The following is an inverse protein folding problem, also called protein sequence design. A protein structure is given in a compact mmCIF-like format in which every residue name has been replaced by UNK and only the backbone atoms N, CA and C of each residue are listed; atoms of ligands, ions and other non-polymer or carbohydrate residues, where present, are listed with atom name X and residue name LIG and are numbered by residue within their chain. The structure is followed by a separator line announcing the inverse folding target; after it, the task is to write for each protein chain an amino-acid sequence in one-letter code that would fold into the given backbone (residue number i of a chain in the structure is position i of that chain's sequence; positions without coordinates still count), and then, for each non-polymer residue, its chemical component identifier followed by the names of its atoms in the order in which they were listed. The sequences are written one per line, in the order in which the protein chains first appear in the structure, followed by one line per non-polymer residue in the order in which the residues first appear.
data_IF_255942947916
#
_entry.id   IF_255942947916
#
_cell.length_a   1.000
_cell.length_b   1.000
_cell.length_c   1.000
_cell.angle_alpha   90.00
_cell.angle_beta   90.00
_cell.angle_gamma   90.00
#
_symmetry.space_group_name_H-M   'P 1'
#
loop_
_entity.id
_entity.type
_entity.pdbx_description
1 polymer ?
#
# COMPACT_ATOMS: atom_id res chain seq x y z
N UNK A 1 5.43 -27.14 14.84
CA UNK A 1 6.71 -27.46 14.91
C UNK A 1 6.71 -27.50 12.67
N UNK A 2 7.13 -26.91 12.04
CA UNK A 2 7.13 -27.38 10.51
C UNK A 2 7.20 -28.60 10.08
N UNK A 3 6.85 -28.77 9.21
CA UNK A 3 7.30 -30.37 8.46
C UNK A 3 8.39 -30.98 8.46
N UNK A 4 9.19 -31.61 9.26
CA UNK A 4 10.85 -31.92 8.78
C UNK A 4 11.16 -32.15 7.43
N UNK A 5 9.68 -33.05 6.60
CA UNK A 5 10.17 -33.13 5.17
C UNK A 5 10.14 -32.16 4.18
N UNK A 6 9.21 -30.98 4.33
CA UNK A 6 8.96 -29.97 3.89
C UNK A 6 10.69 -28.74 3.39
N UNK A 7 11.02 -28.68 4.29
CA UNK A 7 12.49 -27.80 4.12
C UNK A 7 13.42 -28.19 3.86
N UNK A 8 14.34 -27.50 3.10
CA UNK A 8 15.79 -27.89 2.64
C UNK A 8 16.55 -27.83 4.13
N UNK A 9 17.76 -28.39 3.66
CA UNK A 9 19.00 -27.85 4.84
C UNK A 9 19.35 -26.57 5.03
N UNK A 10 20.03 -25.92 3.64
CA UNK A 10 19.66 -24.46 3.83
C UNK A 10 18.56 -23.69 4.42
N UNK A 11 17.31 -24.02 4.39
CA UNK A 11 15.90 -23.72 4.47
C UNK A 11 16.12 -23.36 6.55
N UNK A 12 16.46 -24.61 6.61
CA UNK A 12 16.46 -25.17 8.10
C UNK A 12 17.66 -24.00 8.90
N UNK A 13 18.72 -23.99 8.39
CA UNK A 13 20.03 -23.17 8.96
C UNK A 13 19.81 -21.87 8.50
N UNK A 14 19.11 -21.31 7.68
CA UNK A 14 18.35 -20.04 7.71
C UNK A 14 17.47 -19.74 8.60
N UNK A 15 16.40 -20.26 8.51
CA UNK A 15 15.62 -20.11 9.72
C UNK A 15 16.40 -20.17 11.30
N UNK A 16 16.87 -20.91 11.53
CA UNK A 16 17.96 -21.35 12.86
C UNK A 16 18.59 -19.84 13.24
N UNK A 17 19.29 -18.93 12.13
CA UNK A 17 19.69 -18.26 12.47
C UNK A 17 18.88 -16.52 12.37
N UNK A 18 17.80 -16.74 12.68
CA UNK A 18 16.26 -15.67 12.40
C UNK A 18 17.03 -14.88 14.01
N UNK A 19 16.81 -13.91 14.08
CA UNK A 19 17.16 -13.14 15.08
C UNK A 19 16.08 -12.45 16.10
N UNK A 20 15.02 -13.18 16.70
CA UNK A 20 13.51 -12.91 17.00
C UNK A 20 13.75 -11.87 17.84
N UNK A 21 14.76 -11.36 19.01
CA UNK A 21 14.92 -10.80 19.93
C UNK A 21 15.41 -9.19 19.20
N UNK A 22 16.12 -9.64 17.88
CA UNK A 22 16.56 -8.33 17.58
C UNK A 22 15.50 -7.71 16.86
N UNK A 23 15.17 -8.70 16.03
CA UNK A 23 13.36 -8.30 15.33
C UNK A 23 12.74 -6.99 15.51
N UNK A 24 12.31 -7.68 17.33
CA UNK A 24 11.33 -6.77 17.93
C UNK A 24 12.04 -5.87 18.49
N UNK A 25 13.55 -5.74 19.18
CA UNK A 25 14.20 -4.76 19.50
C UNK A 25 14.26 -3.80 18.11
N UNK A 26 14.48 -3.53 16.89
CA UNK A 26 14.79 -2.82 15.97
C UNK A 26 13.41 -2.48 15.40
N UNK A 27 12.07 -3.21 15.41
CA UNK A 27 10.64 -2.29 15.49
C UNK A 27 10.58 -1.68 16.12
N UNK A 28 10.80 -1.64 17.38
CA UNK A 28 10.29 -0.88 18.37
C UNK A 28 11.34 0.35 18.38
N UNK A 29 12.48 0.23 17.86
CA UNK A 29 13.50 1.36 17.54
C UNK A 29 13.30 2.40 16.78
N UNK A 30 12.71 1.45 15.45
CA UNK A 30 11.48 2.99 14.06
C UNK A 30 10.40 3.17 14.35
N UNK A 31 9.59 2.21 15.27
CA UNK A 31 8.64 3.05 16.00
C UNK A 31 8.74 4.21 16.22
N UNK A 32 9.86 4.33 17.56
CA UNK A 32 10.34 5.65 17.86
C UNK A 32 10.95 6.52 17.12
N UNK A 33 11.23 6.50 16.04
CA UNK A 33 11.33 7.54 15.33
C UNK A 33 9.73 8.30 14.33
N UNK A 34 9.67 9.12 14.78
CA UNK A 34 8.58 9.69 14.07
C UNK A 34 8.56 10.10 12.37
N UNK A 35 8.12 9.08 11.58
CA UNK A 35 8.31 9.03 10.45
C UNK A 35 7.27 9.58 9.22
N UNK A 36 6.35 10.77 9.95
CA UNK A 36 5.30 11.23 8.91
C UNK A 36 5.66 11.56 7.44
N UNK A 37 4.66 11.43 6.68
CA UNK A 37 4.78 12.25 5.21
C UNK A 37 5.80 13.43 5.11
N UNK A 38 7.00 13.82 5.02
CA UNK A 38 7.57 14.60 4.30
C UNK A 38 9.03 14.56 5.37
N UNK A 39 9.05 13.91 6.29
CA UNK A 39 9.84 13.98 7.73
C UNK A 39 11.08 12.44 8.12
N UNK A 40 10.29 11.80 6.76
CA UNK A 40 10.99 10.29 6.72
C UNK A 40 12.69 9.98 7.15
N UNK A 41 13.52 10.87 6.68
CA UNK A 41 15.08 10.59 5.85
C UNK A 41 15.75 10.58 7.39
N UNK A 42 14.90 11.09 9.13
CA UNK A 42 15.41 10.06 10.14
C UNK A 42 15.59 8.28 10.19
N UNK A 43 14.15 7.72 9.53
CA UNK A 43 14.27 6.92 9.75
C UNK A 43 14.88 5.92 8.79
N UNK A 44 15.19 6.51 7.49
CA UNK A 44 15.78 5.62 6.29
C UNK A 44 17.38 5.78 6.90
N UNK A 45 17.98 6.73 7.33
CA UNK A 45 19.14 7.08 7.76
C UNK A 45 19.88 5.84 9.02
N UNK A 46 18.14 5.47 9.78
CA UNK A 46 18.37 4.46 10.54
C UNK A 46 18.38 2.84 10.16
N UNK A 47 18.15 2.92 9.16
CA UNK A 47 17.93 1.55 8.05
C UNK A 47 18.51 1.31 7.52
N UNK A 48 19.53 2.27 6.92
CA UNK A 48 20.71 2.54 6.33
C UNK A 48 22.23 2.17 7.04
N UNK A 49 21.72 2.72 8.30
CA UNK A 49 23.06 2.75 8.89
C UNK A 49 22.97 0.65 9.33
N UNK A 50 21.51 0.17 9.73
CA UNK A 50 21.38 -0.76 10.48
C UNK A 50 21.71 -1.70 8.90
N UNK A 51 21.50 -1.97 8.12
CA UNK A 51 21.99 -2.82 6.61
C UNK A 51 23.29 -2.54 6.60
N UNK A 52 24.15 -1.65 6.76
CA UNK A 52 25.72 -1.52 6.56
C UNK A 52 26.54 -2.44 8.17
N UNK A 53 25.66 -1.80 9.21
CA UNK A 53 26.17 -2.99 10.47
C UNK A 53 25.78 -4.09 10.32
N UNK A 54 24.76 -4.43 9.57
CA UNK A 54 24.50 -6.06 9.07
C UNK A 54 25.21 -6.74 8.08
N UNK A 55 25.91 -6.06 7.17
CA UNK A 55 27.14 -5.95 6.61
C UNK A 55 26.29 -6.40 5.05
N UNK A 56 25.05 -5.50 5.00
CA UNK A 56 24.63 -5.24 3.56
C UNK A 56 25.71 -4.49 2.36
N UNK A 57 25.62 -5.06 1.41
CA UNK A 57 25.77 -4.12 0.25
C UNK A 57 24.22 -2.94 0.01
N UNK A 58 24.69 -2.18 0.14
CA UNK A 58 23.55 -1.30 -0.05
C UNK A 58 24.30 0.04 -1.13
N UNK A 59 22.86 0.77 -1.59
CA UNK A 59 22.50 2.19 -2.13
C UNK A 59 21.92 3.58 -1.35
N UNK A 60 22.38 4.21 -0.86
CA UNK A 60 21.87 5.36 0.05
C UNK A 60 21.95 6.35 -1.13
N UNK A 61 20.74 6.67 -1.55
CA UNK A 61 20.77 8.34 -2.02
C UNK A 61 19.69 9.09 -1.94
N UNK A 62 19.90 10.41 -1.76
CA UNK A 62 18.96 11.45 -1.85
C UNK A 62 18.20 11.28 -3.06
N UNK A 63 16.86 11.52 -3.28
CA UNK A 63 15.82 11.27 -4.53
C UNK A 63 16.13 12.81 -4.79
N UNK A 64 15.96 13.09 -6.26
CA UNK A 64 15.49 14.26 -6.97
C UNK A 64 14.39 14.18 -6.73
N UNK A 65 13.48 14.87 -5.91
CA UNK A 65 12.59 15.28 -6.18
C UNK A 65 11.64 16.07 -7.27
N UNK A 66 12.47 17.12 -7.54
CA UNK A 66 12.69 17.67 -8.45
C UNK A 66 12.30 17.16 -10.25
N UNK A 67 13.27 16.35 -10.11
CA UNK A 67 13.31 15.24 -11.85
C UNK A 67 12.12 14.24 -11.35
N UNK A 68 11.73 13.99 -10.05
CA UNK A 68 11.37 12.62 -9.77
C UNK A 68 9.50 13.10 -10.33
N UNK A 69 9.16 14.47 -9.67
CA UNK A 69 7.58 15.36 -10.23
C UNK A 69 7.91 15.46 -11.88
N UNK A 70 8.13 15.10 -12.94
CA UNK A 70 8.42 15.42 -14.35
C UNK A 70 7.24 13.80 -14.35
N UNK A 71 8.25 13.00 -13.85
CA UNK A 71 7.36 11.48 -14.39
C UNK A 71 5.70 11.75 -14.24
N UNK A 72 5.13 11.16 -14.87
CA UNK A 72 3.31 11.13 -15.17
C UNK A 72 2.93 10.19 -14.10
N UNK A 73 3.74 9.36 -13.36
CA UNK A 73 3.34 8.21 -12.28
C UNK A 73 3.60 8.90 -10.86
N UNK A 74 4.26 10.28 -10.55
CA UNK A 74 4.47 11.25 -9.06
C UNK A 74 3.02 11.73 -8.96
N UNK A 75 3.03 11.61 -7.91
CA UNK A 75 1.95 12.11 -6.52
C UNK A 75 2.38 12.13 -5.73
N UNK A 76 1.67 12.82 -4.72
CA UNK A 76 2.01 13.22 -3.22
C UNK A 76 0.73 14.34 -3.02
N UNK A 77 0.77 13.97 -1.66
CA UNK A 77 -0.22 15.02 -0.97
C UNK A 77 0.51 15.98 -0.22
N UNK A 78 2.10 15.48 0.13
CA UNK A 78 2.62 15.87 1.14
C UNK A 78 3.89 16.58 0.65
N UNK A 79 4.05 17.96 0.66
CA UNK A 79 5.30 19.08 0.41
C UNK A 79 6.16 17.94 1.28
N UNK A 80 7.54 17.81 0.23
CA UNK A 80 8.63 17.13 0.57
C UNK A 80 10.37 17.21 0.43
N UNK A 81 10.76 18.39 1.35
CA UNK A 81 12.48 18.98 0.77
C UNK A 81 13.42 18.12 0.81
N UNK A 82 12.77 16.86 1.53
CA UNK A 82 14.21 15.95 1.15
C UNK A 82 13.53 14.21 1.34
N UNK A 83 14.24 13.41 -0.05
CA UNK A 83 13.64 12.26 0.65
C UNK A 83 15.24 11.34 0.18
N UNK A 84 15.35 9.95 0.99
CA UNK A 84 16.05 9.43 0.91
C UNK A 84 15.65 8.03 0.17
N UNK A 85 16.13 7.36 -0.47
CA UNK A 85 15.81 5.91 -1.30
C UNK A 85 17.51 5.09 -0.02
N UNK A 86 16.65 4.32 -0.03
CA UNK A 86 17.72 2.87 0.59
C UNK A 86 17.72 1.46 0.14
N UNK A 87 18.48 0.98 -0.68
CA UNK A 87 18.32 -0.60 -1.13
C UNK A 87 19.25 -1.25 -0.39
N UNK A 88 19.51 -2.38 -0.10
CA UNK A 88 20.76 -2.88 0.72
C UNK A 88 19.95 -4.32 0.09
N UNK A 89 20.89 -5.28 -0.02
CA UNK A 89 21.16 -6.72 -0.69
C UNK A 89 21.80 -7.71 -0.07
N UNK A 90 21.59 -9.15 -0.30
CA UNK A 90 22.73 -10.03 0.18
C UNK A 90 22.64 -11.09 -1.39
N UNK A 91 24.07 -11.77 -1.90
CA UNK A 91 24.19 -12.21 -3.04
C UNK A 91 24.38 -11.44 -3.98
N UNK A 92 24.57 -12.04 -5.18
CA UNK A 92 25.35 -10.88 -6.59
C UNK A 92 24.10 -11.04 -7.66
N UNK A 93 23.55 -9.98 -8.52
CA UNK A 93 23.10 -9.78 -9.41
C UNK A 93 23.01 -10.53 -10.30
N UNK A 94 22.35 -12.01 -10.90
CA UNK A 94 22.67 -12.44 -11.87
C UNK A 94 22.69 -11.19 -13.39
N UNK A 95 24.29 -11.91 -14.07
CA UNK A 95 24.44 -10.92 -15.02
C UNK A 95 23.21 -11.39 -16.47
N UNK A 96 23.00 -9.87 -16.98
CA UNK A 96 21.61 -10.25 -18.44
C UNK A 96 20.64 -10.36 -17.55
N UNK A 97 19.83 -9.21 -17.04
CA UNK A 97 18.51 -8.92 -17.11
C UNK A 97 18.06 -8.06 -18.35
N UNK A 98 17.83 -7.96 -19.25
CA UNK A 98 17.17 -7.16 -19.94
C UNK A 98 15.94 -6.70 -20.10
N UNK A 99 15.31 -5.99 -19.47
CA UNK A 99 13.09 -5.72 -19.69
C UNK A 99 12.92 -6.11 -20.69
N UNK A 100 12.08 -7.18 -20.15
CA UNK A 100 11.11 -8.56 -21.53
C UNK A 100 11.23 -9.71 -20.96
N UNK A 101 11.87 -10.57 -20.11
CA UNK A 101 11.15 -11.27 -19.08
C UNK A 101 11.55 -12.64 -19.91
N UNK A 102 12.89 -13.29 -20.78
CA UNK A 102 12.91 -14.33 -21.17
C UNK A 102 13.28 -15.09 -20.05
N UNK A 103 13.07 -16.25 -19.47
CA UNK A 103 13.70 -17.21 -18.96
C UNK A 103 14.92 -17.73 -18.90
N UNK A 104 15.85 -16.95 -18.02
CA UNK A 104 17.16 -17.68 -17.72
C UNK A 104 17.26 -18.67 -18.09
N UNK A 105 18.25 -19.20 -18.36
CA UNK A 105 18.26 -21.19 -18.72
C UNK A 105 18.33 -21.85 -17.45
N UNK A 106 18.24 -23.10 -17.38
CA UNK A 106 17.61 -24.00 -16.63
C UNK A 106 18.82 -24.08 -15.15
N UNK A 107 19.40 -22.86 -14.92
CA UNK A 107 20.46 -22.83 -13.60
C UNK A 107 20.85 -21.67 -13.45
N UNK A 108 20.27 -20.68 -13.88
CA UNK A 108 20.46 -19.40 -13.26
C UNK A 108 19.50 -18.80 -12.16
N UNK A 109 19.97 -18.25 -11.04
CA UNK A 109 18.62 -17.85 -10.01
C UNK A 109 18.16 -16.62 -10.61
N UNK A 110 17.12 -16.38 -9.90
CA UNK A 110 16.21 -14.83 -9.65
C UNK A 110 16.55 -13.72 -8.95
N UNK A 111 16.51 -12.58 -9.32
CA UNK A 111 16.26 -11.54 -8.23
C UNK A 111 14.78 -11.37 -7.54
N UNK A 112 15.24 -11.15 -6.32
CA UNK A 112 13.61 -10.80 -5.57
C UNK A 112 14.11 -9.80 -4.82
N UNK A 113 12.78 -8.88 -5.02
CA UNK A 113 12.72 -7.36 -4.04
C UNK A 113 11.83 -7.33 -3.02
N UNK A 114 12.31 -7.81 -1.77
CA UNK A 114 11.29 -7.21 -0.62
C UNK A 114 10.67 -5.40 -0.50
N UNK A 115 10.06 -4.93 -0.68
CA UNK A 115 9.62 -3.45 -0.67
C UNK A 115 8.56 -3.43 0.66
N UNK A 116 8.91 -2.17 1.46
CA UNK A 116 8.38 -1.62 2.46
C UNK A 116 9.09 -0.15 2.61
N UNK A 117 7.49 0.20 3.28
CA UNK A 117 7.59 1.72 3.50
C UNK A 117 7.89 2.74 5.09
N UNK A 118 8.48 3.64 5.00
CA UNK A 118 8.80 3.91 6.44
C UNK A 118 7.79 5.00 7.32
N UNK A 119 7.47 5.84 6.22
CA UNK A 119 6.89 6.76 6.10
C UNK A 119 5.04 6.49 6.84
N UNK A 120 4.34 6.77 8.26
CA UNK A 120 3.57 7.06 8.41
C UNK A 120 2.19 8.07 8.53
N UNK A 121 0.92 7.68 8.81
CA UNK A 121 0.03 8.60 8.59
C UNK A 121 -0.14 9.09 10.28
N UNK A 122 -0.60 10.86 10.07
CA UNK A 122 -0.79 10.86 11.30
C UNK A 122 -1.45 10.09 12.64
N UNK A 123 -0.97 10.49 13.85
CA UNK A 123 -1.75 9.85 15.12
C UNK A 123 -2.98 10.37 15.37
N UNK A 124 -3.56 11.47 15.24
CA UNK A 124 -4.66 11.82 14.88
C UNK A 124 -4.47 12.44 16.92
N UNK A 125 -5.83 11.91 17.16
CA UNK A 125 -6.01 12.53 18.96
C UNK A 125 -5.49 11.83 19.59
N UNK A 126 -3.99 12.25 20.41
CA UNK A 126 -2.74 11.29 20.93
C UNK A 126 -3.44 10.91 22.50
N UNK A 127 -4.83 11.70 22.97
CA UNK A 127 -5.40 10.88 23.98
C UNK A 127 -6.59 9.79 24.07
N UNK A 128 -6.68 9.36 22.74
CA UNK A 128 -6.85 8.29 22.13
C UNK A 128 -6.25 7.00 22.64
N UNK A 129 -5.03 7.23 22.34
CA UNK A 129 -3.90 6.31 22.81
C UNK A 129 -3.57 5.88 24.35
N UNK A 130 -3.38 4.58 24.34
CA UNK A 130 -3.20 3.65 25.79
C UNK A 130 -2.06 3.61 26.31
N UNK A 131 -1.16 3.73 25.04
CA UNK A 131 0.52 4.03 24.80
C UNK A 131 0.93 4.96 23.93
N UNK A 132 1.97 5.75 24.55
CA UNK A 132 2.01 6.94 23.41
C UNK A 132 2.80 6.50 22.26
N UNK A 133 1.99 7.07 20.91
CA UNK A 133 2.40 6.09 19.43
C UNK A 133 3.70 6.47 19.25
N UNK A 134 4.92 6.79 19.92
CA UNK A 134 5.95 6.82 19.65
C UNK A 134 7.38 6.16 21.10
N UNK A 135 6.45 5.98 21.77
CA UNK A 135 7.06 4.68 22.93
C UNK A 135 6.49 3.87 23.20
N UNK A 136 6.86 2.91 22.25
CA UNK A 136 6.70 1.53 21.70
C UNK A 136 6.72 0.47 23.12
N UNK A 137 5.56 -0.13 23.21
CA UNK A 137 5.43 -1.43 24.55
C UNK A 137 4.91 -2.76 23.70
N UNK A 138 5.80 -3.60 24.32
CA UNK A 138 5.29 -4.72 24.26
C UNK A 138 4.33 -5.23 25.21
N UNK A 139 3.18 -5.94 25.03
CA UNK A 139 2.37 -6.53 25.85
C UNK A 139 1.62 -7.41 24.95
N UNK A 140 0.94 -8.45 25.64
CA UNK A 140 -0.10 -9.49 25.50
C UNK A 140 0.51 -10.33 24.25
N UNK A 141 2.09 -9.99 23.44
CA UNK A 141 2.65 -10.76 22.15
C UNK A 141 2.15 -9.71 21.26
N UNK A 142 2.16 -8.89 21.42
CA UNK A 142 2.04 -7.19 20.26
C UNK A 142 3.15 -6.35 20.59
N UNK A 143 3.13 -6.26 19.53
CA UNK A 143 4.32 -4.41 19.52
C UNK A 143 3.37 -3.55 19.18
N UNK A 144 2.97 -2.51 20.05
CA UNK A 144 2.11 -1.43 20.24
C UNK A 144 2.95 -0.01 19.53
N UNK A 145 2.79 0.63 18.83
CA UNK A 145 2.95 1.89 18.43
C UNK A 145 2.85 2.39 16.78
N UNK A 146 3.05 3.62 16.21
CA UNK A 146 2.56 4.35 14.99
C UNK A 146 3.43 3.78 14.13
N UNK A 147 2.74 2.81 12.79
CA UNK A 147 3.47 2.19 12.53
C UNK A 147 3.68 0.57 12.15
N UNK A 148 3.67 0.45 13.69
CA UNK A 148 3.85 -1.15 13.99
C UNK A 148 3.77 -2.11 13.01
N UNK A 149 2.09 -1.87 12.51
CA UNK A 149 0.87 -3.24 11.71
C UNK A 149 1.71 -2.17 9.98
N UNK A 150 1.41 -0.81 10.13
CA UNK A 150 1.82 -0.49 8.78
C UNK A 150 2.83 0.62 8.79
N UNK A 151 3.85 0.20 8.13
CA UNK A 151 4.51 -1.40 7.82
C UNK A 151 5.56 -2.10 8.23
N UNK A 152 6.22 -0.65 9.15
CA UNK A 152 7.53 -0.99 9.68
C UNK A 152 7.82 -2.37 10.10
N UNK A 153 6.97 -3.04 11.09
CA UNK A 153 6.40 -4.51 11.10
C UNK A 153 7.24 -5.34 10.05
N UNK A 154 6.33 -4.97 8.57
CA UNK A 154 6.72 -5.25 7.60
C UNK A 154 8.22 -5.95 6.95
N UNK A 155 8.29 -4.11 6.93
CA UNK A 155 10.13 -4.03 6.27
C UNK A 155 11.22 -4.55 7.28
N UNK A 156 11.02 -4.35 9.09
CA UNK A 156 11.81 -5.40 9.87
C UNK A 156 11.55 -6.81 9.31
N UNK A 157 10.69 -7.28 9.24
CA UNK A 157 10.84 -8.83 8.57
C UNK A 157 11.00 -9.10 7.33
N UNK A 158 11.20 -8.31 6.53
CA UNK A 158 12.13 -8.61 5.28
C UNK A 158 13.91 -8.24 5.59
N UNK A 159 14.45 -7.10 6.55
CA UNK A 159 15.77 -7.24 6.34
C UNK A 159 16.10 -8.54 7.68
N UNK A 160 15.50 -8.74 8.82
CA UNK A 160 15.57 -9.72 9.43
C UNK A 160 15.81 -11.27 8.52
N UNK A 161 15.03 -11.74 7.68
CA UNK A 161 15.17 -12.74 6.11
C UNK A 161 16.24 -12.39 5.87
N UNK A 162 16.14 -11.57 5.11
CA UNK A 162 17.59 -10.75 4.40
C UNK A 162 19.37 -11.56 5.14
N UNK A 163 18.69 -11.05 6.57
CA UNK A 163 20.08 -11.27 7.84
C UNK A 163 20.05 -12.38 7.82
N UNK A 164 19.39 -13.45 8.12
CA UNK A 164 19.19 -14.68 8.61
C UNK A 164 19.95 -15.56 7.45
N UNK A 165 19.49 -15.31 5.95
CA UNK A 165 20.14 -16.12 4.82
C UNK A 165 21.65 -15.54 5.18
N UNK A 166 21.95 -14.57 5.21
CA UNK A 166 23.82 -13.98 5.37
C UNK A 166 24.38 -14.47 6.61
N UNK A 167 23.42 -14.32 7.48
CA UNK A 167 24.27 -15.45 8.87
C UNK A 167 23.96 -16.79 8.81
N UNK A 168 23.12 -17.35 8.12
CA UNK A 168 23.18 -18.81 7.82
C UNK A 168 24.29 -18.88 6.61
N UNK A 169 25.07 -18.58 6.05
CA UNK A 169 26.29 -18.56 5.06
C UNK A 169 25.62 -19.17 3.86
N UNK A 170 24.62 -18.85 3.65
CA UNK A 170 23.51 -19.54 2.15
C UNK A 170 23.78 -18.84 1.19
N UNK A 171 24.32 -19.42 -0.02
CA UNK A 171 25.01 -18.51 -1.20
C UNK A 171 23.52 -18.55 -2.41
N UNK A 172 22.96 -17.46 -2.48
CA UNK A 172 22.10 -17.65 -3.26
C UNK A 172 22.56 -17.26 -4.89
N UNK A 173 21.98 -18.09 -5.76
CA UNK A 173 22.33 -17.68 -6.96
C UNK A 173 21.54 -16.33 -7.61
N UNK A 174 20.58 -16.37 -7.39
CA UNK A 174 20.20 -14.76 -7.71
C UNK A 174 20.32 -13.89 -6.35
N UNK A 175 19.56 -12.55 -6.14
CA UNK A 175 19.60 -11.63 -5.37
C UNK A 175 18.46 -11.40 -4.51
N UNK A 176 18.89 -11.19 -3.45
CA UNK A 176 17.64 -10.89 -2.63
C UNK A 176 18.11 -9.37 -2.45
N UNK A 177 16.95 -8.33 -2.63
CA UNK A 177 16.77 -7.03 -2.08
C UNK A 177 16.03 -6.48 -0.98
N UNK A 178 16.70 -5.60 -0.45
CA UNK A 178 15.46 -5.19 1.01
C UNK A 178 15.68 -3.48 0.46
N UNK A 179 13.98 -2.86 -0.16
CA UNK A 179 14.36 -1.71 -0.83
C UNK A 179 13.16 -0.86 0.74
N UNK A 180 13.67 -0.03 1.09
CA UNK A 180 13.11 0.92 2.35
C UNK A 180 12.67 1.99 1.47
N UNK A 181 11.95 2.70 1.44
CA UNK A 181 10.91 3.38 0.52
C UNK A 181 9.83 4.31 1.31
N UNK A 182 10.01 5.41 0.95
CA UNK A 182 9.20 7.12 1.50
C UNK A 182 7.92 7.40 0.93
N UNK A 183 7.29 7.83 1.89
CA UNK A 183 5.68 8.33 0.78
C UNK A 183 5.37 7.33 0.35
N UNK A 184 4.87 6.39 0.77
CA UNK A 184 3.97 5.31 0.14
C UNK A 184 2.92 5.77 0.28
N UNK A 185 2.14 6.05 1.59
CA UNK A 185 0.68 6.41 2.13
C UNK A 185 0.45 7.65 1.39
N UNK A 186 1.09 8.29 0.83
CA UNK A 186 0.78 10.03 -0.07
C UNK A 186 0.88 9.67 -1.55
N UNK A 187 1.73 8.48 -2.27
CA UNK A 187 1.37 8.09 -3.92
C UNK A 187 2.88 7.65 -4.07
N UNK A 188 3.62 6.76 -3.32
CA UNK A 188 4.84 6.00 -3.77
C UNK A 188 6.01 6.18 -4.06
N UNK A 189 6.59 8.01 -3.70
CA UNK A 189 7.53 8.72 -4.27
C UNK A 189 9.06 7.68 -3.89
N UNK A 190 9.25 7.23 -2.77
CA UNK A 190 10.28 6.01 -2.86
C UNK A 190 10.25 5.02 -3.88
N UNK A 191 9.36 4.20 -3.86
CA UNK A 191 8.88 3.01 -4.87
C UNK A 191 9.28 3.88 -6.37
N UNK A 192 9.00 4.54 -6.65
CA UNK A 192 9.20 5.12 -8.09
C UNK A 192 10.63 5.48 -7.92
N UNK A 193 11.33 6.29 -7.30
CA UNK A 193 12.74 6.46 -7.58
C UNK A 193 13.49 5.07 -7.40
N UNK A 194 12.94 4.44 -6.75
CA UNK A 194 13.59 3.29 -6.57
C UNK A 194 13.70 2.35 -8.00
N UNK A 195 12.89 2.66 -8.60
CA UNK A 195 12.63 1.98 -10.06
C UNK A 195 13.28 2.60 -11.40
N UNK A 196 13.34 3.99 -10.95
CA UNK A 196 14.12 4.62 -12.08
C UNK A 196 15.61 4.99 -11.47
N UNK A 197 15.92 4.53 -10.71
CA UNK A 197 17.30 4.32 -10.30
C UNK A 197 17.93 3.07 -10.56
N UNK A 198 17.13 1.87 -11.03
CA UNK A 198 17.55 1.01 -11.56
C UNK A 198 17.41 -0.58 -10.73
N UNK A 199 17.18 -0.50 -9.57
CA UNK A 199 16.53 -1.18 -8.98
C UNK A 199 15.63 -1.99 -9.40
N UNK A 200 15.99 -3.46 -9.74
CA UNK A 200 14.62 -4.22 -11.00
C UNK A 200 15.17 -5.78 -10.18
N UNK A 201 13.96 -6.80 -10.39
CA UNK A 201 13.85 -7.77 -9.90
C UNK A 201 12.93 -9.11 -11.01
N UNK A 202 13.02 -9.94 -10.16
CA UNK A 202 12.41 -11.01 -11.23
C UNK A 202 10.85 -11.22 -10.64
N UNK A 203 11.05 -10.52 -9.53
CA UNK A 203 9.77 -10.65 -8.62
C UNK A 203 10.02 -9.64 -7.69
N UNK A 204 8.47 -9.24 -7.23
CA UNK A 204 8.60 -8.58 -5.55
C UNK A 204 7.73 -8.64 -4.57
N UNK A 205 8.04 -8.69 -3.23
CA UNK A 205 6.75 -8.57 -2.13
C UNK A 205 6.77 -7.57 -1.64
N UNK A 206 5.07 -6.60 -1.34
CA UNK A 206 5.42 -5.47 -0.85
C UNK A 206 4.94 -6.60 0.90
N UNK A 207 5.41 -5.65 1.63
CA UNK A 207 5.31 -6.11 3.29
C UNK A 207 4.29 -5.94 3.79
N UNK A 208 2.86 -5.45 3.01
CA UNK A 208 1.77 -4.80 3.50
C UNK A 208 1.24 -5.99 4.45
N UNK A 209 -0.01 -5.20 5.50
CA UNK A 209 -0.26 -6.42 6.66
C UNK A 209 -1.71 -6.98 5.92
N UNK A 210 -1.92 -7.94 5.60
CA UNK A 210 -2.21 -9.24 5.05
C UNK A 210 -2.82 -10.15 5.75
N UNK A 211 -2.35 -10.32 7.60
CA UNK A 211 -3.07 -11.36 8.12
C UNK A 211 -1.79 -13.03 7.29
N UNK A 212 -0.65 -12.66 6.73
CA UNK A 212 -0.21 -13.56 6.19
C UNK A 212 -0.85 -14.71 4.46
N UNK A 213 -1.86 -13.79 4.29
CA UNK A 213 -2.62 -13.84 3.21
C UNK A 213 -2.02 -13.21 1.88
N UNK A 214 -1.76 -14.08 1.26
CA UNK A 214 -1.18 -13.62 -0.53
C UNK A 214 -1.91 -13.07 -1.16
N UNK A 215 -1.63 -11.93 -1.79
CA UNK A 215 -2.17 -10.75 -2.45
C UNK A 215 -1.97 -10.41 -3.80
N UNK A 216 -2.39 -11.23 -5.02
CA UNK A 216 -1.84 -10.96 -6.35
C UNK A 216 -2.27 -9.81 -6.97
N UNK A 217 -3.97 -9.22 -6.19
CA UNK A 217 -4.16 -7.94 -6.99
C UNK A 217 -4.80 -7.25 -6.06
N UNK A 218 -4.49 -5.91 -6.39
CA UNK A 218 -5.10 -4.27 -5.38
C UNK A 218 -5.72 -3.50 -6.33
N UNK A 219 -7.12 -3.17 -5.97
CA UNK A 219 -8.03 -2.17 -6.42
C UNK A 219 -7.17 -1.04 -6.43
N UNK A 220 -7.42 0.04 -7.40
CA UNK A 220 -7.52 1.55 -7.14
C UNK A 220 -7.54 2.25 -6.52
N UNK A 221 -6.95 3.18 -5.96
CA UNK A 221 -7.98 4.44 -5.60
C UNK A 221 -7.78 5.80 -6.06
N UNK A 222 -8.50 6.85 -6.25
CA UNK A 222 -8.55 8.01 -6.59
C UNK A 222 -9.04 9.01 -5.46
N UNK A 223 -9.04 9.76 -5.33
CA UNK A 223 -9.03 11.63 -4.71
C UNK A 223 -9.83 12.23 -5.43
N UNK A 224 -11.15 12.63 -4.89
CA UNK A 224 -12.09 13.30 -5.38
C UNK A 224 -12.31 14.53 -4.16
N UNK A 225 -12.69 15.61 -5.23
CA UNK A 225 -13.23 16.91 -4.32
C UNK A 225 -14.38 17.13 -5.13
N UNK A 226 -15.45 17.47 -4.51
CA UNK A 226 -16.76 17.67 -5.17
C UNK A 226 -16.82 19.15 -4.52
N UNK A 227 -16.93 19.96 -5.20
CA UNK A 227 -17.66 21.44 -5.06
C UNK A 227 -18.99 21.31 -5.53
N UNK A 228 -19.80 22.07 -4.75
CA UNK A 228 -21.57 22.04 -5.00
C UNK A 228 -21.62 23.47 -4.91
N UNK A 229 -22.40 24.50 -5.71
CA UNK A 229 -22.44 25.67 -5.58
C UNK A 229 -24.14 25.90 -4.93
N UNK A 230 -24.13 26.81 -3.91
CA UNK A 230 -25.54 27.89 -4.00
C UNK A 230 -25.44 29.31 -4.23
N UNK A 231 -26.43 29.53 -3.07
CA UNK A 231 -26.73 30.96 -3.17
C UNK A 231 -26.66 31.51 -2.02
N UNK A 232 -25.56 32.65 -1.16
CA UNK A 232 -25.84 32.86 0.09
C UNK A 232 -27.35 33.79 0.12
N UNK A 233 -28.04 33.70 1.17
CA UNK A 233 -28.74 34.48 1.79
C UNK A 233 -29.12 34.35 3.29
N UNK A 234 -29.83 35.70 3.67
CA UNK A 234 -29.97 35.45 5.50
C UNK A 234 -30.91 34.12 5.53
N UNK A 235 -30.12 33.51 6.61
CA UNK A 235 -31.48 32.52 7.13
C UNK A 235 -32.79 33.03 7.63
N UNK A 236 -33.06 34.24 7.99
CA UNK A 236 -34.47 34.52 8.24
C UNK A 236 -35.56 34.74 6.77
N UNK A 237 -34.58 34.91 5.44
CA UNK A 237 -35.27 35.05 4.15
C UNK A 237 -34.54 33.96 3.36
N UNK A 238 -34.39 32.58 3.97
CA UNK A 238 -34.01 31.40 3.35
C UNK A 238 -34.61 31.22 1.64
N UNK A 239 -36.03 31.48 1.38
CA UNK A 239 -36.30 31.31 0.39
C UNK A 239 -35.37 31.89 -1.00
N UNK A 240 -34.71 33.05 -0.51
CA UNK A 240 -34.14 33.82 -1.36
C UNK A 240 -32.84 33.48 -1.62
N UNK A 241 -32.34 32.41 -1.03
CA UNK A 241 -30.91 31.27 -1.58
C UNK A 241 -30.78 30.68 -1.75
N UNK A 242 -30.07 29.88 -2.24
CA UNK A 242 -30.05 27.78 -2.85
C UNK A 242 -28.91 27.60 -1.59
N UNK A 243 -29.38 26.88 -1.15
CA UNK A 243 -28.26 25.79 0.21
C UNK A 243 -27.61 24.78 -0.86
N UNK A 244 -26.39 25.48 -0.91
CA UNK A 244 -25.31 24.11 -1.02
C UNK A 244 -25.45 22.72 -0.21
N UNK A 245 -25.93 22.63 1.13
CA UNK A 245 -25.96 21.40 1.68
C UNK A 245 -27.37 20.42 1.29
N UNK A 246 -28.76 21.49 0.63
CA UNK A 246 -29.66 20.72 0.37
C UNK A 246 -29.31 20.35 -1.11
N UNK A 247 -28.19 20.80 -2.17
CA UNK A 247 -27.83 20.37 -3.57
C UNK A 247 -26.99 19.57 -3.17
N UNK A 248 -26.49 19.00 -2.58
CA UNK A 248 -24.95 17.80 -2.19
C UNK A 248 -26.03 16.71 -1.31
N UNK A 249 -27.18 17.17 -0.99
CA UNK A 249 -27.96 15.68 -0.85
C UNK A 249 -28.67 14.76 -1.76
N UNK A 250 -28.84 15.43 -3.10
CA UNK A 250 -29.36 14.45 -4.28
C UNK A 250 -27.77 13.58 -4.51
N UNK A 251 -26.72 14.79 -4.68
CA UNK A 251 -25.71 13.99 -5.07
C UNK A 251 -25.16 12.89 -4.39
N UNK A 252 -25.43 13.18 -3.38
CA UNK A 252 -24.78 12.01 -2.34
C UNK A 252 -25.74 10.82 -2.45
N UNK A 253 -27.12 10.93 -2.43
CA UNK A 253 -27.71 9.81 -3.19
C UNK A 253 -27.43 9.16 -4.04
N UNK A 254 -27.54 9.99 -5.33
CA UNK A 254 -26.48 9.19 -6.63
C UNK A 254 -25.51 8.68 -6.54
N UNK A 255 -24.47 8.82 -5.83
CA UNK A 255 -22.75 8.49 -5.57
C UNK A 255 -23.27 7.11 -4.86
N UNK A 256 -23.94 7.19 -4.09
CA UNK A 256 -24.30 5.65 -3.39
C UNK A 256 -25.30 4.71 -4.20
N UNK A 257 -26.30 5.30 -4.93
CA UNK A 257 -26.73 4.40 -6.21
C UNK A 257 -25.50 3.95 -6.94
N UNK A 258 -24.49 4.66 -7.42
CA UNK A 258 -23.73 4.45 -8.16
C UNK A 258 -22.18 3.42 -7.98
N UNK A 259 -22.08 3.54 -6.72
CA UNK A 259 -21.10 2.90 -5.70
C UNK A 259 -22.25 1.41 -5.78
N UNK A 260 -23.48 1.60 -5.46
CA UNK A 260 -24.05 -0.06 -5.65
C UNK A 260 -24.44 -0.83 -6.81
N UNK A 261 -24.59 0.14 -7.88
CA UNK A 261 -24.40 -0.42 -9.41
C UNK A 261 -23.14 -0.79 -9.71
N UNK A 262 -22.07 -0.11 -9.24
CA UNK A 262 -20.68 -0.36 -9.59
C UNK A 262 -19.95 -1.65 -9.20
N UNK A 263 -20.64 -2.28 -7.96
CA UNK A 263 -19.79 -2.99 -7.18
C UNK A 263 -21.29 -4.01 -7.15
N UNK A 264 -22.20 -4.01 -8.25
CA UNK A 264 -22.95 -5.37 -8.79
C UNK A 264 -24.36 -5.34 -7.73
N UNK A 265 -24.16 -4.65 -6.11
CA UNK A 265 -25.23 -4.90 -5.80
C UNK A 265 -26.76 -4.48 -5.91
N UNK A 266 -26.51 -3.50 -6.82
CA UNK A 266 -27.96 -2.77 -7.39
C UNK A 266 -27.51 -3.34 -9.12
N UNK A 267 -29.36 -3.46 -9.57
CA UNK A 267 -29.09 -3.73 -11.29
C UNK A 267 -28.99 -2.05 -12.01
N UNK A 268 -28.46 -1.97 -12.75
CA UNK A 268 -28.10 -0.71 -13.25
C UNK A 268 -27.08 -0.65 -14.45
N UNK A 269 -27.43 0.50 -15.72
CA UNK A 269 -26.33 0.25 -16.36
C UNK A 269 -24.97 1.15 -16.16
N UNK A 270 -24.36 0.84 -15.01
CA UNK A 270 -23.14 1.06 -15.18
C UNK A 270 -22.25 -0.40 -16.13
N UNK A 271 -21.71 0.00 -17.05
CA UNK A 271 -20.80 -1.03 -17.48
C UNK A 271 -19.49 -0.57 -16.78
N UNK A 272 -18.87 -1.10 -16.05
CA UNK A 272 -17.93 -1.03 -14.83
C UNK A 272 -16.75 -1.88 -15.46
N UNK A 273 -15.61 -1.76 -16.11
CA UNK A 273 -14.67 -2.49 -16.26
C UNK A 273 -14.24 -2.87 -14.73
N UNK A 274 -13.84 -4.38 -14.42
CA UNK A 274 -13.48 -5.16 -13.59
C UNK A 274 -15.16 -6.10 -13.43
N UNK A 275 -14.85 -7.22 -12.76
CA UNK A 275 -15.77 -8.34 -12.51
C UNK A 275 -15.76 -8.26 -10.95
N UNK A 276 -17.11 -7.85 -10.08
CA UNK A 276 -17.10 -8.26 -8.76
C UNK A 276 -17.66 -9.24 -7.99
N UNK A 277 -17.73 -10.40 -9.28
CA UNK A 277 -17.81 -12.00 -8.91
C UNK A 277 -16.41 -12.33 -9.19
N UNK A 278 -15.32 -11.68 -9.19
CA UNK A 278 -14.16 -11.99 -9.12
C UNK A 278 -13.43 -12.67 -8.32
N UNK A 279 -13.22 -13.84 -7.89
CA UNK A 279 -12.97 -14.50 -6.69
C UNK A 279 -12.12 -13.97 -5.91
N UNK A 280 -11.21 -13.55 -6.42
CA UNK A 280 -9.76 -12.28 -5.29
C UNK A 280 -10.74 -11.87 -4.14
N UNK A 281 -11.97 -11.09 -4.93
CA UNK A 281 -12.18 -9.86 -3.90
C UNK A 281 -13.82 -10.87 -3.42
N UNK A 282 -14.14 -11.90 -3.44
CA UNK A 282 -14.82 -12.87 -3.24
C UNK A 282 -15.17 -12.20 -1.49
N UNK A 283 -14.54 -11.65 -0.75
CA UNK A 283 -14.46 -11.52 0.98
C UNK A 283 -15.20 -10.35 0.85
N UNK A 284 -15.31 -9.16 0.05
CA UNK A 284 -15.60 -8.21 -0.03
C UNK A 284 -16.72 -7.54 -0.81
N UNK A 285 -18.42 -7.11 -0.02
CA UNK A 285 -19.29 -6.38 -0.54
C UNK A 285 -19.14 -5.36 -1.66
N UNK A 286 -18.40 -4.21 -1.19
CA UNK A 286 -18.18 -3.45 -2.18
C UNK A 286 -16.76 -3.42 -2.49
N UNK A 287 -15.71 -3.88 -3.49
CA UNK A 287 -14.80 -4.32 -3.77
C UNK A 287 -14.44 -3.20 -4.42
N UNK A 288 -15.06 -2.07 -4.89
CA UNK A 288 -14.64 -1.24 -5.23
C UNK A 288 -15.70 0.43 -4.43
N UNK A 289 -14.97 0.53 -3.37
CA UNK A 289 -16.02 1.55 -2.63
C UNK A 289 -15.63 2.84 -3.13
N UNK A 290 -16.90 3.57 -2.95
CA UNK A 290 -16.80 5.55 -3.35
C UNK A 290 -16.97 5.97 -1.51
N UNK A 291 -16.39 6.84 -1.06
CA UNK A 291 -16.46 6.90 0.56
C UNK A 291 -16.13 8.76 -0.06
N UNK A 292 -17.53 9.22 1.15
CA UNK A 292 -17.29 10.79 1.24
C UNK A 292 -16.61 11.08 2.61
N UNK A 293 -15.61 11.17 2.63
CA UNK A 293 -14.73 11.67 4.11
C UNK A 293 -14.90 12.86 5.29
N UNK A 294 -15.34 13.47 4.17
CA UNK A 294 -15.36 14.56 4.67
C UNK A 294 -16.24 15.69 3.99
N UNK A 295 -17.15 16.81 4.48
CA UNK A 295 -17.63 17.48 4.11
C UNK A 295 -17.74 18.98 4.94
N UNK A 296 -17.39 19.96 4.07
CA UNK A 296 -17.50 21.51 4.36
C UNK A 296 -18.34 22.28 4.10
N UNK A 297 -19.27 22.92 4.96
CA UNK A 297 -20.09 23.78 4.25
C UNK A 297 -20.87 25.14 5.06
N UNK A 298 -20.71 26.15 4.29
CA UNK A 298 -20.89 27.39 5.09
C UNK A 298 -20.05 28.32 6.27
N UNK A 299 -20.09 28.90 6.83
CA UNK A 299 -19.59 30.45 7.53
C UNK A 299 -19.84 30.84 8.52
N UNK A 300 -21.20 30.75 8.50
CA UNK A 300 -22.26 31.60 9.55
C UNK A 300 -23.45 30.16 10.03
N UNK A 301 -23.72 30.26 10.85
CA UNK A 301 -24.99 29.81 11.68
C UNK A 301 -26.27 30.31 10.96
N UNK A 302 -26.40 31.07 10.69
CA UNK A 302 -27.37 31.99 10.00
C UNK A 302 -27.62 32.61 8.97
N UNK A 303 -27.07 31.62 8.31
CA UNK A 303 -26.87 31.92 6.29
C UNK A 303 -27.06 31.08 5.75
N UNK A 304 -28.05 31.30 4.80
CA UNK A 304 -27.55 30.10 3.71
C UNK A 304 -26.55 29.99 2.98
N UNK A 305 -25.85 28.12 3.31
CA UNK A 305 -24.39 28.26 2.78
C UNK A 305 -24.69 28.33 0.63
N UNK A 306 -23.62 29.05 0.24
CA UNK A 306 -23.43 29.04 -1.05
C UNK A 306 -21.88 28.29 -0.99
N UNK A 307 -21.79 27.28 -0.90
CA UNK A 307 -20.58 26.47 -1.28
C UNK A 307 -20.68 25.18 -0.54
N UNK A 308 -20.17 24.11 -1.24
CA UNK A 308 -20.22 23.04 -0.03
C UNK A 308 -19.13 22.29 -0.82
N UNK A 309 -17.86 21.79 -0.26
CA UNK A 309 -17.02 20.40 -0.87
C UNK A 309 -16.74 19.59 0.29
N UNK A 310 -17.05 18.69 -0.60
CA UNK A 310 -16.73 17.33 -0.05
C UNK A 310 -15.69 16.95 -1.04
N UNK A 311 -14.82 16.00 0.20
CA UNK A 311 -13.73 15.24 -0.49
C UNK A 311 -13.75 13.70 0.21
N UNK A 312 -13.54 12.88 -0.88
CA UNK A 312 -13.64 11.11 -0.71
C UNK A 312 -12.35 10.74 -1.58
N UNK A 313 -12.67 9.40 -1.18
CA UNK A 313 -12.12 8.45 -2.39
C UNK A 313 -13.26 7.66 -3.44
N UNK A 314 -12.69 7.33 -4.18
CA UNK A 314 -12.96 6.30 -5.21
C UNK A 314 -12.09 5.21 -5.74
N UNK A 315 -13.09 4.18 -5.39
CA UNK A 315 -12.29 2.75 -5.74
C UNK A 315 -12.66 2.48 -7.57
N UNK A 316 -11.28 2.50 -7.58
CA UNK A 316 -10.94 1.73 -9.65
C UNK A 316 -10.87 0.34 -9.40
N UNK A 317 -11.64 -0.14 -10.28
CA UNK A 317 -11.50 -1.71 -10.63
C UNK A 317 -10.20 -2.25 -11.33
N UNK A 318 -10.32 -3.72 -10.89
CA UNK A 318 -9.35 -4.32 -11.77
C UNK A 318 -9.45 -4.08 -12.98
N UNK A 319 -8.45 -3.75 -13.66
CA UNK A 319 -8.18 -3.64 -15.69
C UNK A 319 -9.32 -2.60 -15.58
N UNK A 320 -9.68 -1.51 -15.30
CA UNK A 320 -10.30 -0.57 -15.37
C UNK A 320 -9.06 0.75 -15.59
N UNK A 321 -9.41 1.19 -16.53
CA UNK A 321 -8.27 2.41 -16.90
C UNK A 321 -8.71 3.72 -15.88
N UNK A 322 -7.56 4.27 -15.13
CA UNK A 322 -8.13 5.47 -14.16
C UNK A 322 -8.41 6.63 -14.64
N UNK A 323 -7.95 7.00 -15.80
CA UNK A 323 -8.75 7.76 -16.70
C UNK A 323 -10.62 7.81 -17.38
N UNK A 324 -10.43 6.91 -17.92
CA UNK A 324 -11.78 6.35 -17.98
C UNK A 324 -12.92 6.32 -16.38
N UNK A 325 -12.41 5.40 -15.71
CA UNK A 325 -12.80 5.77 -14.35
C UNK A 325 -13.38 7.11 -13.79
N UNK A 326 -12.34 8.23 -14.07
CA UNK A 326 -12.59 9.98 -13.23
C UNK A 326 -13.44 10.08 -14.22
N UNK A 327 -13.80 9.98 -15.93
CA UNK A 327 -14.87 10.11 -16.72
C UNK A 327 -16.36 9.96 -16.38
N UNK A 328 -16.42 7.99 -15.72
CA UNK A 328 -17.75 7.86 -15.25
C UNK A 328 -18.15 8.30 -14.18
N UNK A 329 -17.10 8.56 -13.09
CA UNK A 329 -17.44 8.90 -11.90
C UNK A 329 -18.02 10.57 -12.50
N UNK A 330 -17.13 11.26 -12.98
CA UNK A 330 -18.21 12.43 -13.44
C UNK A 330 -19.25 12.80 -14.28
N UNK A 331 -19.49 11.73 -15.11
CA UNK A 331 -20.69 11.61 -15.69
C UNK A 331 -21.72 11.27 -14.96
N UNK A 332 -21.46 10.71 -13.69
CA UNK A 332 -22.39 10.30 -12.66
C UNK A 332 -23.01 11.29 -11.94
N UNK A 333 -22.10 12.38 -11.85
CA UNK A 333 -22.38 13.43 -10.65
C UNK A 333 -22.80 14.46 -11.63
N UNK A 334 -22.60 14.20 -13.09
CA UNK A 334 -23.12 15.47 -13.90
C UNK A 334 -24.79 15.23 -14.03
N UNK A 335 -24.79 13.63 -14.43
CA UNK A 335 -26.56 13.41 -14.49
C UNK A 335 -27.42 13.59 -13.08
N UNK A 336 -26.77 13.29 -12.26
CA UNK A 336 -27.54 13.85 -11.18
C UNK A 336 -27.85 15.29 -11.02
N UNK A 337 -26.98 15.93 -11.06
CA UNK A 337 -26.61 17.80 -10.87
C UNK A 337 -28.21 17.83 -12.42
N UNK A 338 -28.17 17.50 -13.48
CA UNK A 338 -29.33 17.38 -14.48
C UNK A 338 -30.56 17.16 -14.09
N UNK A 339 -30.76 16.56 -12.88
CA UNK A 339 -31.86 16.58 -12.40
C UNK A 339 -32.51 17.64 -11.86
N UNK A 340 -31.65 18.30 -11.08
CA UNK A 340 -32.40 19.43 -10.39
C UNK A 340 -32.06 21.10 -11.41
N UNK A 341 -33.24 21.61 -10.78
CA UNK A 341 -33.09 22.71 -11.63
C UNK A 341 -31.71 23.66 -11.54
N UNK A 342 -31.53 24.11 -10.27
CA UNK A 342 -30.36 25.10 -9.92
C UNK A 342 -28.91 24.18 -10.15
N UNK A 343 -28.61 22.95 -9.63
CA UNK A 343 -27.27 22.32 -10.81
C UNK A 343 -27.27 22.35 -12.09
N UNK A 344 -28.48 22.34 -12.76
CA UNK A 344 -28.39 22.05 -14.44
C UNK A 344 -27.61 23.36 -14.59
N UNK A 345 -28.11 24.34 -14.13
CA UNK A 345 -27.76 26.14 -14.50
C UNK A 345 -26.07 26.37 -13.85
N UNK A 346 -25.79 25.43 -12.50
CA UNK A 346 -24.93 25.85 -11.91
C UNK A 346 -23.97 24.44 -11.68
N UNK A 347 -23.41 23.67 -12.53
CA UNK A 347 -22.99 22.42 -12.63
C UNK A 347 -21.73 22.44 -11.07
N UNK A 348 -21.86 21.39 -10.42
CA UNK A 348 -21.06 21.20 -9.55
C UNK A 348 -19.40 20.58 -9.77
N UNK A 349 -18.52 20.86 -9.69
CA UNK A 349 -17.18 20.79 -10.03
C UNK A 349 -16.31 19.76 -9.31
N UNK A 350 -16.05 18.62 -10.39
CA UNK A 350 -14.82 17.68 -9.75
C UNK A 350 -13.81 17.48 -10.21
N UNK A 351 -12.87 17.57 -8.92
CA UNK A 351 -11.38 18.30 -9.26
C UNK A 351 -10.66 16.76 -8.52
N UNK A 352 -9.78 16.31 -9.12
CA UNK A 352 -8.96 15.14 -9.04
C UNK A 352 -7.38 15.25 -8.31
N UNK A 353 -7.29 15.40 -7.19
CA UNK A 353 -6.03 15.70 -6.01
C UNK A 353 -5.75 14.76 -5.47
N UNK A 354 -4.51 14.61 -4.93
CA UNK A 354 -4.11 13.91 -3.91
C UNK A 354 -3.60 12.48 -4.52
N UNK A 355 -3.21 11.85 -3.43
CA UNK A 355 -2.44 10.31 -4.10
C UNK A 355 -3.29 9.75 -4.86
N UNK A 356 -2.42 9.28 -5.51
CA UNK A 356 -3.36 8.32 -6.90
C UNK A 356 -2.85 6.84 -6.87
N UNK A 357 -3.55 5.85 -6.38
CA UNK A 357 -3.13 4.29 -6.47
C UNK A 357 -3.92 3.63 -7.59
N UNK A 358 -3.22 3.31 -8.77
CA UNK A 358 -3.87 2.45 -9.99
C UNK A 358 -3.95 0.97 -9.72
N UNK A 359 -4.70 0.26 -10.39
CA UNK A 359 -5.04 -0.98 -9.93
C UNK A 359 -4.06 -1.41 -10.37
N UNK A 360 -3.32 -2.60 -9.71
CA UNK A 360 -2.41 -3.63 -9.97
C UNK A 360 -2.52 -5.11 -10.13
N UNK A 361 -2.32 -6.17 -10.84
CA UNK A 361 -2.21 -7.67 -10.69
C UNK A 361 -1.50 -8.13 -10.92
N UNK A 362 -1.12 -9.45 -10.31
CA UNK A 362 0.20 -10.42 -10.82
C UNK A 362 -0.77 -11.62 -11.24
N UNK A 363 -0.70 -11.93 -12.18
CA UNK A 363 -1.09 -13.27 -12.59
C UNK A 363 -1.08 -14.74 -11.37
N UNK A 364 -1.62 -15.08 -11.41
CA UNK A 364 -1.86 -16.34 -10.47
C UNK A 364 -0.57 -17.61 -10.87
N UNK A 365 -0.55 -17.55 -12.00
CA UNK A 365 0.80 -18.56 -12.81
C UNK A 365 1.98 -17.92 -12.65
N UNK A 366 1.91 -16.59 -12.12
CA UNK A 366 3.68 -15.70 -11.90
C UNK A 366 4.51 -16.75 -10.71
N UNK A 367 5.88 -16.84 -10.73
CA UNK A 367 6.67 -17.87 -10.36
C UNK A 367 6.39 -17.04 -8.99
N UNK A 368 6.39 -15.81 -8.59
CA UNK A 368 6.32 -15.15 -7.12
C UNK A 368 5.24 -15.60 -6.50
N UNK A 369 3.78 -15.74 -7.05
CA UNK A 369 2.64 -16.08 -6.48
C UNK A 369 2.93 -17.64 -5.90
N UNK A 370 3.23 -18.38 -6.18
CA UNK A 370 3.51 -20.10 -6.32
C UNK A 370 4.73 -19.92 -5.29
N UNK A 371 5.55 -19.04 -5.20
CA UNK A 371 7.15 -19.16 -3.98
C UNK A 371 6.37 -18.67 -2.80
N UNK A 372 5.46 -17.29 -2.61
CA UNK A 372 5.17 -16.85 -1.25
C UNK A 372 4.37 -17.95 -0.78
N UNK A 373 3.04 -18.35 -1.65
CA UNK A 373 2.18 -19.47 -1.03
C UNK A 373 3.04 -20.73 -0.66
N UNK A 374 3.57 -21.65 -1.34
CA UNK A 374 5.11 -22.54 -1.05
C UNK A 374 5.49 -22.52 0.25
N UNK A 375 5.98 -21.15 0.30
CA UNK A 375 7.32 -20.62 1.63
C UNK A 375 5.91 -20.28 2.71
N UNK A 376 4.88 -20.07 3.00
CA UNK A 376 3.97 -19.74 3.76
C UNK A 376 3.50 -21.08 3.80
N UNK A 377 2.76 -21.98 3.18
CA UNK A 377 2.49 -23.82 3.31
C UNK A 377 3.77 -24.23 4.76
N UNK A 378 4.84 -23.68 4.24
CA UNK A 378 6.12 -24.94 4.43
C UNK A 378 6.33 -23.84 5.96
N UNK A 379 5.79 -23.13 6.59
CA UNK A 379 5.82 -22.11 7.42
C UNK A 379 4.77 -22.43 8.79
N UNK A 380 3.80 -22.66 7.97
CA UNK A 380 2.23 -22.49 8.49
C UNK A 380 2.00 -24.04 9.22
N UNK A 381 2.21 -24.48 8.04
CA UNK A 381 1.67 -26.02 8.22
C UNK A 381 0.35 -25.93 7.48
N UNK A 382 0.01 -24.98 6.52
CA UNK A 382 -1.72 -24.72 5.98
C UNK A 382 -1.42 -23.70 4.59
N UNK A 383 -1.91 -23.90 3.71
CA UNK A 383 -1.91 -23.08 2.72
C UNK A 383 -2.73 -21.90 2.82
N UNK A 384 -2.06 -20.60 2.53
CA UNK A 384 -2.34 -19.29 2.96
C UNK A 384 -3.61 -18.93 2.12
N UNK A 385 -4.65 -18.20 2.45
CA UNK A 385 -5.89 -17.83 1.66
C UNK A 385 -4.97 -16.79 0.50
N UNK A 386 -5.52 -16.69 -0.85
CA UNK A 386 -5.13 -16.06 -1.44
C UNK A 386 -6.43 -15.21 -1.86
N UNK A 387 -5.81 -14.06 -2.33
CA UNK A 387 -7.13 -12.77 -2.28
C UNK A 387 -6.56 -11.62 -2.53
N UNK A 388 -7.58 -10.46 -2.91
CA UNK A 388 -7.35 -9.31 -3.66
C UNK A 388 -7.55 -8.06 -2.41
N UNK A 389 -7.11 -6.96 -2.38
CA UNK A 389 -7.45 -6.09 -1.52
C UNK A 389 -8.14 -4.50 -2.43
N UNK A 390 -8.72 -4.09 -1.35
CA UNK A 390 -9.49 -2.71 -2.00
C UNK A 390 -8.89 -1.65 -1.54
N UNK A 391 -7.65 -1.69 -0.94
CA UNK A 391 -6.75 -0.60 -0.94
C UNK A 391 -5.91 -0.73 -2.08
N UNK A 392 -4.89 0.81 -2.12
CA UNK A 392 -4.08 0.74 -2.95
C UNK A 392 -2.38 0.89 -2.13
N UNK A 393 -1.68 0.11 -2.73
CA UNK A 393 -0.35 -0.51 -2.24
C UNK A 393 0.77 0.18 -3.60
N UNK A 394 1.82 0.58 -2.98
CA UNK A 394 3.55 0.49 -4.02
C UNK A 394 3.32 -0.53 -5.05
N UNK A 395 2.19 -2.00 -4.96
CA UNK A 395 2.40 -3.23 -5.70
C UNK A 395 1.88 -2.01 -7.60
N UNK A 396 1.65 -1.10 -7.21
CA UNK A 396 0.86 -0.73 -8.71
C UNK A 396 2.36 -0.24 -9.52
N UNK A 397 3.21 0.22 -8.64
CA UNK A 397 4.41 1.12 -9.25
C UNK A 397 5.38 0.07 -9.65
N UNK A 398 5.46 -1.40 -8.42
CA UNK A 398 6.45 -2.22 -9.19
C UNK A 398 5.92 -2.88 -10.30
N UNK A 399 4.55 -3.35 -10.49
CA UNK A 399 4.09 -4.05 -11.96
C UNK A 399 3.69 -3.06 -12.49
N UNK A 400 3.19 -1.70 -12.71
CA UNK A 400 2.91 -0.86 -13.59
C UNK A 400 3.50 -0.45 -14.39
N UNK A 401 4.66 0.02 -13.65
CA UNK A 401 6.17 1.05 -14.37
C UNK A 401 7.13 0.19 -13.86
N UNK A 402 7.73 -0.33 -13.26
CA UNK A 402 8.56 -1.50 -12.54
C UNK A 402 8.74 -2.75 -13.98
N UNK A 403 7.60 -2.98 -14.26
CA UNK A 403 7.13 -4.47 -14.76
C UNK A 403 7.52 -5.86 -14.32
N UNK A 404 7.64 -5.09 -12.77
CA UNK A 404 8.66 -6.54 -11.77
C UNK A 404 6.81 -7.04 -11.25
N UNK A 405 6.63 -8.56 -11.55
CA UNK A 405 5.21 -9.57 -11.07
C UNK A 405 5.31 -9.09 -9.53
N UNK A 406 4.78 -9.03 -8.40
CA UNK A 406 4.20 -8.14 -7.70
C UNK A 406 3.11 -8.98 -6.69
N UNK A 407 3.65 -9.88 -5.28
CA UNK A 407 2.47 -9.88 -4.39
C UNK A 407 2.34 -9.04 -3.35
N UNK A 408 1.12 -8.54 -2.23
CA UNK A 408 1.40 -8.47 -1.06
C UNK A 408 1.78 -9.42 -0.09
N UNK A 409 2.29 -9.40 1.06
CA UNK A 409 2.53 -10.73 1.80
C UNK A 409 3.21 -9.84 3.05
N UNK A 410 2.26 -9.97 4.55
CA UNK A 410 2.87 -9.85 5.32
C UNK A 410 2.24 -9.84 6.75
N UNK A 411 2.85 -9.20 8.03
CA UNK A 411 1.99 -9.87 9.08
C UNK A 411 1.53 -8.35 9.39
N UNK A 412 0.57 -9.19 10.54
CA UNK A 412 -0.67 -8.02 11.18
C UNK A 412 -2.24 -7.36 10.31
N UNK A 413 -2.76 -7.20 10.69
CA UNK A 413 -4.26 -7.06 10.27
C UNK A 413 -4.41 -5.69 9.75
N UNK A 414 -4.58 -4.90 8.57
CA UNK A 414 -4.55 -3.67 8.29
C UNK A 414 -5.67 -3.21 8.85
N UNK A 415 -6.88 -3.75 9.73
CA UNK A 415 -7.75 -3.15 10.35
C UNK A 415 -7.63 -2.33 11.62
N UNK A 416 -6.28 -2.64 11.92
CA UNK A 416 -5.62 -2.02 13.06
C UNK A 416 -4.93 -0.72 12.50
N UNK A 417 -4.25 -0.69 11.16
CA UNK A 417 -3.63 0.32 10.90
C UNK A 417 -4.80 1.64 10.76
N UNK A 418 -3.88 2.93 11.07
CA UNK A 418 -4.95 4.61 11.08
C UNK A 418 -5.43 4.89 12.00
N UNK A 419 -5.53 3.88 13.19
CA UNK A 419 -6.22 4.31 14.56
C UNK A 419 -5.34 4.11 15.43
N UNK A 420 -5.94 4.46 16.90
CA UNK A 420 -5.49 4.75 18.00
C UNK A 420 -4.66 3.37 18.50
N UNK A 421 -4.12 3.03 19.15
CA UNK A 421 -3.14 1.92 19.75
C UNK A 421 -2.90 0.81 18.52
N UNK A 422 -2.81 1.29 17.42
CA UNK A 422 -2.09 0.58 16.19
C UNK A 422 -1.35 -0.75 17.04
N UNK A 423 -1.03 -1.92 16.45
CA UNK A 423 -0.42 -3.12 16.58
C UNK A 423 0.15 -3.97 16.07
N UNK A 424 1.60 -4.81 16.12
CA UNK A 424 1.12 -6.17 14.68
C UNK A 424 1.68 -7.40 16.47
N UNK A 425 1.35 -8.25 15.97
CA UNK A 425 1.53 -9.76 16.69
C UNK A 425 2.86 -10.08 16.34
N UNK A 426 3.45 -10.44 17.26
CA UNK A 426 4.86 -10.85 17.10
C UNK A 426 5.01 -12.20 16.80
N UNK A 427 4.16 -13.22 17.08
CA UNK A 427 4.06 -14.28 16.38
C UNK A 427 4.23 -14.53 14.81
N UNK A 428 2.98 -13.49 14.11
CA UNK A 428 3.01 -13.60 12.73
C UNK A 428 3.98 -12.51 12.32
N UNK A 429 4.89 -11.21 13.15
CA UNK A 429 6.36 -11.51 12.54
C UNK A 429 7.06 -12.16 12.10
N UNK A 430 7.41 -13.08 13.57
CA UNK A 430 7.98 -14.32 13.24
C UNK A 430 7.60 -15.05 11.59
N UNK A 431 6.02 -15.49 11.62
CA UNK A 431 5.97 -16.26 10.63
C UNK A 431 6.13 -15.80 9.25
N UNK A 432 5.63 -14.64 9.26
CA UNK A 432 6.36 -13.25 7.89
C UNK A 432 7.32 -13.98 7.62
N UNK A 433 8.45 -13.53 8.74
CA UNK A 433 10.26 -13.41 8.59
C UNK A 433 10.34 -14.82 8.37
N UNK A 434 9.74 -15.84 8.58
CA UNK A 434 10.13 -17.39 8.31
C UNK A 434 10.00 -17.59 6.57
N UNK A 435 8.80 -17.13 6.35
CA UNK A 435 8.07 -17.17 5.18
C UNK A 435 8.87 -16.69 3.97
N UNK A 436 9.53 -15.11 4.14
CA UNK A 436 10.07 -14.46 3.51
C UNK A 436 11.33 -15.33 3.16
N UNK A 437 12.35 -15.66 4.69
CA UNK A 437 13.24 -16.63 4.38
C UNK A 437 13.23 -17.32 2.89
N UNK A 438 12.44 -18.55 3.81
CA UNK A 438 11.63 -19.56 2.31
C UNK A 438 11.54 -19.19 1.32
N UNK A 439 10.56 -18.27 0.92
CA UNK A 439 10.22 -17.84 -0.03
C UNK A 439 11.48 -17.40 -0.73
N UNK A 440 12.34 -16.46 -0.52
CA UNK A 440 13.77 -15.93 -1.24
C UNK A 440 14.80 -17.08 -1.46
N UNK A 441 14.72 -18.29 -0.64
CA UNK A 441 16.08 -19.10 -0.96
C UNK A 441 15.14 -20.35 -2.05
N UNK A 442 14.03 -20.31 -2.38
CA UNK A 442 13.25 -21.04 -3.13
C UNK A 442 12.76 -20.38 -4.56
N UNK A 443 12.98 -18.67 -4.43
CA UNK A 443 12.88 -17.90 -5.67
C UNK A 443 14.12 -17.90 -6.47
N UNK A 444 15.56 -17.37 -5.53
CA UNK A 444 16.33 -16.82 -6.04
C UNK A 444 17.68 -17.78 -6.60
N UNK A 445 17.11 -19.30 -5.72
CA UNK A 445 17.65 -20.60 -6.15
C UNK A 445 19.23 -20.21 -4.91
N UNK A 446 19.40 -21.85 -4.52
CA UNK A 446 20.52 -22.28 -3.70
C UNK A 446 21.78 -22.59 -4.44
N UNK A 447 22.97 -22.28 -3.92
CA UNK A 447 24.10 -23.11 -4.69
C UNK A 447 24.43 -24.30 -3.89
#
# INVERSE_FOLDING_TARGET
MPDEGALSAAERRALVALDRDGLVAFLRELIAIPSLGGAESPAQRAIGAWMERAGFASDIWRIDLRELAKHPDYCTEVERHEALGVVGWVGERVAEHTAGGAAAGSGAGRDLMLNGHVDVVPVGEEAAWTTPPWDPAVRDGRVYGRGAVDMKGGLVCALFAAKAIRDAHVRLRGRLSVASVVGEEDGGTGTLATILRGHTADGAVVIEPTELAVIPAQAGSLMFRLIVPGFAAHGCVRESGVSAIEKFLPLFTALRRFESERNGVAQGPASVAGDPSDPLFAAYRLPWPIEVGTVRAGDWASSVPDILVAEGRYGVAIGEDPAEARQVFEAAIARAAGADAWLSDHPPTVEWWGGRFDPATTSSADPIVAAIIGAAEAVTGSSPPVEGVTYGADMRLLVNVGGIPTVLFGPGDVRAAHMPDEYVPIDELLLASQALVVAALRFCGVE
#
